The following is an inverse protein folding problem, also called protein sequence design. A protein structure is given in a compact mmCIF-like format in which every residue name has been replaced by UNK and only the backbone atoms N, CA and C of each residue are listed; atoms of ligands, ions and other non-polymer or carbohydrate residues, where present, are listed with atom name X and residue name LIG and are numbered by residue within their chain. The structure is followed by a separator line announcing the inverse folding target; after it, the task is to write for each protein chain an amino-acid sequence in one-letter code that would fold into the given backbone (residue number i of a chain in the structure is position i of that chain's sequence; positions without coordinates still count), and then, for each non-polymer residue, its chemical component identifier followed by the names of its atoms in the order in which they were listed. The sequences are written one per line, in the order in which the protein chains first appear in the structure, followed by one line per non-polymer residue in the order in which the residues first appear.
data_IF_297902533223
#
_entry.id   IF_297902533223
#
_cell.length_a   1.000
_cell.length_b   1.000
_cell.length_c   1.000
_cell.angle_alpha   90.00
_cell.angle_beta   90.00
_cell.angle_gamma   90.00
#
_symmetry.space_group_name_H-M   'P 1'
#
loop_
_entity.id
_entity.type
_entity.pdbx_description
1 polymer ?
#
# COMPACT_ATOMS: atom_id res chain seq x y z
N UNK A 1 -2.66 -1.04 11.92
CA UNK A 1 -3.47 -1.25 10.60
C UNK A 1 -4.30 0.09 10.62
N UNK A 2 -4.66 1.13 9.18
CA UNK A 2 -5.40 1.88 9.17
C UNK A 2 -6.64 1.67 9.56
N UNK A 3 -7.29 3.16 9.69
CA UNK A 3 -8.72 3.10 9.65
C UNK A 3 -9.22 4.30 9.26
N UNK A 4 -10.78 4.17 8.68
CA UNK A 4 -11.49 5.68 7.96
C UNK A 4 -10.55 5.69 6.75
N UNK A 5 -10.69 7.63 7.12
CA UNK A 5 -10.81 8.23 5.71
C UNK A 5 -9.25 8.12 5.49
N UNK A 6 -7.86 7.64 6.17
CA UNK A 6 -6.94 7.93 5.84
C UNK A 6 -6.47 6.56 5.72
N UNK A 7 -7.18 5.10 5.42
CA UNK A 7 -7.32 4.22 5.22
C UNK A 7 -7.70 3.76 3.81
N UNK A 8 -8.98 4.40 3.21
CA UNK A 8 -9.62 4.64 1.99
C UNK A 8 -9.01 5.40 1.00
N UNK A 9 -8.10 6.38 1.31
CA UNK A 9 -6.95 7.43 0.71
C UNK A 9 -6.11 6.08 0.31
N UNK A 10 -5.44 5.29 1.13
CA UNK A 10 -3.94 4.60 0.82
C UNK A 10 -4.87 3.66 0.05
N UNK A 11 -5.58 2.98 -0.07
CA UNK A 11 -6.49 1.71 -0.77
C UNK A 11 -6.38 2.66 -1.89
N UNK A 12 -7.15 3.01 -2.12
CA UNK A 12 -7.11 3.96 -3.48
C UNK A 12 -5.71 4.50 -4.32
N UNK A 13 -4.72 5.25 -3.14
CA UNK A 13 -3.53 5.12 -4.34
C UNK A 13 -2.94 3.86 -4.21
N UNK A 14 -3.25 2.70 -3.39
CA UNK A 14 -2.63 1.63 -3.65
C UNK A 14 -3.46 0.93 -5.27
N UNK A 15 -4.28 1.04 -5.16
CA UNK A 15 -4.88 0.22 -6.13
C UNK A 15 -4.78 1.08 -7.87
N UNK A 16 -4.83 2.68 -7.71
CA UNK A 16 -4.15 2.98 -8.73
C UNK A 16 -2.56 2.65 -9.40
N UNK A 17 -1.95 2.38 -8.19
CA UNK A 17 -0.62 1.64 -8.46
C UNK A 17 -0.66 0.21 -9.31
N UNK A 18 -1.48 -0.01 -8.39
CA UNK A 18 -1.40 -1.63 -8.95
C UNK A 18 -2.72 -2.20 -9.01
N UNK A 19 -3.32 -2.21 -11.01
CA UNK A 19 -4.42 -2.27 -11.27
C UNK A 19 -4.95 -3.68 -11.54
N UNK A 20 -5.99 -4.02 -11.21
CA UNK A 20 -6.13 -5.07 -10.97
C UNK A 20 -6.30 -5.79 -9.70
N UNK A 21 -5.50 -5.10 -8.90
CA UNK A 21 -4.97 -5.62 -7.68
C UNK A 21 -5.70 -5.68 -6.85
N UNK A 22 -5.75 -6.66 -5.29
CA UNK A 22 -6.39 -6.78 -4.47
C UNK A 22 -5.91 -6.30 -2.62
N UNK A 23 -6.08 -5.42 -2.46
CA UNK A 23 -5.52 -4.72 -0.81
C UNK A 23 -5.78 -5.66 0.17
N UNK A 24 -5.00 -6.36 0.73
CA UNK A 24 -5.13 -7.19 1.82
C UNK A 24 -5.37 -6.19 3.33
N UNK A 25 -4.05 -5.22 3.22
CA UNK A 25 -3.89 -4.07 4.55
C UNK A 25 -3.27 -3.49 4.29
N UNK A 26 -3.71 -2.40 5.04
CA UNK A 26 -2.92 -0.86 4.99
C UNK A 26 -2.96 -0.28 6.43
N UNK A 27 -1.10 0.16 6.71
CA UNK A 27 -0.67 0.50 7.71
C UNK A 27 -0.02 1.52 8.11
N UNK A 28 0.36 2.19 8.80
CA UNK A 28 1.00 3.38 8.82
C UNK A 28 2.52 2.83 9.02
N UNK A 29 3.20 2.97 8.52
CA UNK A 29 4.53 2.63 7.63
C UNK A 29 5.70 3.47 8.91
N UNK A 30 6.64 2.62 9.48
CA UNK A 30 7.97 3.39 10.53
C UNK A 30 9.17 3.69 10.34
N UNK A 31 9.23 3.31 8.87
CA UNK A 31 10.00 3.57 8.53
C UNK A 31 10.47 3.94 6.66
N UNK A 32 10.53 5.17 6.68
CA UNK A 32 10.93 6.07 5.31
C UNK A 32 9.47 6.45 4.91
N UNK A 33 8.36 5.97 4.71
CA UNK A 33 7.05 6.16 4.14
C UNK A 33 6.33 5.86 5.78
N UNK A 34 5.42 7.24 5.72
CA UNK A 34 3.85 7.76 6.54
C UNK A 34 2.78 6.15 6.33
N UNK A 35 2.82 5.79 5.52
CA UNK A 35 1.10 4.36 5.10
C UNK A 35 2.27 3.90 4.22
N UNK A 36 2.01 2.01 4.33
CA UNK A 36 1.87 1.91 2.81
C UNK A 36 0.59 0.87 2.89
N UNK A 37 0.60 0.13 1.69
CA UNK A 37 -0.45 -1.09 1.22
C UNK A 37 0.22 -2.39 0.95
N UNK A 38 -0.05 -3.27 1.65
CA UNK A 38 -0.02 -4.90 0.91
C UNK A 38 -1.10 -5.51 0.19
N UNK A 39 -0.70 -5.73 -0.65
CA UNK A 39 -1.52 -5.98 -2.34
C UNK A 39 -1.07 -7.17 -2.75
N UNK A 40 -1.99 -7.91 -3.16
CA UNK A 40 -1.88 -9.16 -4.39
C UNK A 40 -2.42 -8.58 -5.59
N UNK A 41 -1.79 -9.23 -6.57
CA UNK A 41 -1.25 -9.00 -7.77
C UNK A 41 -2.35 -9.97 -8.57
N UNK A 42 -3.08 -9.45 -9.63
CA UNK A 42 -3.77 -10.81 -10.53
C UNK A 42 -2.78 -12.29 -10.80
N UNK A 43 -1.61 -11.90 -10.61
CA UNK A 43 -0.42 -12.89 -10.98
C UNK A 43 -0.41 -13.84 -9.74
N UNK A 44 -0.89 -13.60 -8.57
CA UNK A 44 -0.66 -13.82 -7.28
C UNK A 44 0.29 -13.73 -6.40
N UNK A 45 1.19 -12.69 -7.22
CA UNK A 45 2.34 -12.31 -6.24
C UNK A 45 2.09 -10.91 -5.35
N UNK A 46 3.03 -10.73 -4.02
CA UNK A 46 2.45 -9.88 -3.21
C UNK A 46 3.81 -8.79 -3.70
N UNK A 47 3.04 -7.32 -3.31
CA UNK A 47 3.67 -5.93 -3.88
C UNK A 47 3.50 -5.46 -2.20
N UNK A 48 3.93 -4.56 -1.72
CA UNK A 48 4.18 -3.77 -0.58
C UNK A 48 4.00 -2.07 -1.72
N UNK A 49 2.79 -0.94 -1.64
CA UNK A 49 3.28 0.09 -2.17
C UNK A 49 2.78 1.10 -1.19
N UNK A 50 4.28 1.65 -0.78
CA UNK A 50 4.89 3.21 0.26
C UNK A 50 3.98 4.27 -0.51
N UNK A 51 3.45 4.53 0.82
CA UNK A 51 1.96 5.73 0.42
C UNK A 51 3.11 7.28 1.31
N UNK A 52 3.06 8.58 0.47
CA UNK A 52 3.08 9.37 1.65
C UNK A 52 2.48 10.50 2.12
N UNK A 53 2.01 11.43 2.81
CA UNK A 53 1.32 12.23 4.14
C UNK A 53 0.92 12.82 3.22
N UNK A 54 0.82 13.00 1.82
CA UNK A 54 -0.04 13.43 0.51
C UNK A 54 -0.95 12.71 0.22
N UNK A 55 -0.74 10.93 0.01
CA UNK A 55 -1.43 10.19 -0.20
C UNK A 55 -0.82 9.74 -2.23
N UNK A 56 0.88 10.19 -2.08
CA UNK A 56 0.82 9.62 -2.87
C UNK A 56 2.13 8.25 -3.15
N UNK A 57 1.98 7.33 -3.83
CA UNK A 57 2.61 6.83 -4.16
C UNK A 57 4.43 7.35 -4.59
N UNK A 58 4.95 6.28 -3.54
CA UNK A 58 6.66 6.89 -3.58
C UNK A 58 6.87 5.62 -3.86
N UNK A 59 7.10 4.36 -3.52
CA UNK A 59 7.45 3.38 -4.31
C UNK A 59 6.64 1.96 -4.17
N UNK A 60 6.96 1.15 -5.28
CA UNK A 60 6.32 -0.32 -5.11
C UNK A 60 7.21 -1.23 -4.82
N UNK A 61 7.55 -2.32 -3.62
CA UNK A 61 7.82 -2.97 -3.28
C UNK A 61 8.11 -4.79 -3.15
N UNK A 62 8.69 -5.26 -4.60
CA UNK A 62 7.91 -6.75 -3.71
C UNK A 62 8.40 -7.29 -2.93
N UNK A 63 7.61 -8.73 -2.58
CA UNK A 63 6.89 -8.88 -1.47
C UNK A 63 6.11 -8.32 -0.33
N UNK A 64 5.98 -8.83 0.55
CA UNK A 64 5.58 -8.05 2.20
C UNK A 64 7.03 -7.36 2.74
N UNK A 65 6.87 -5.89 2.63
CA UNK A 65 7.38 -5.04 3.35
C UNK A 65 7.94 -5.64 4.49
N UNK A 66 9.62 -5.52 4.70
CA UNK A 66 9.98 -6.40 5.92
C UNK A 66 9.62 -5.70 6.97
N UNK A 67 9.64 -7.11 7.93
CA UNK A 67 9.07 -7.20 9.60
C UNK A 67 10.08 -6.72 9.99
#
# INVERSE_FOLDING_TARGET
MLTGDTAEKVKAAALAAVPGGTVERVENDAEGSPYEAHVVKPDGSHVTVKVDSQFKVTATEQGRGAR
#
